data_IF_424339285414
#
_entry.id   IF_424339285414
#
_cell.length_a   1.000
_cell.length_b   1.000
_cell.length_c   1.000
_cell.angle_alpha   90.00
_cell.angle_beta   90.00
_cell.angle_gamma   90.00
#
_symmetry.space_group_name_H-M   'P 1'
#
loop_
_entity.id
_entity.type
_entity.pdbx_description
1 polymer ?
#
# COMPACT_ATOMS: atom_id res chain seq x y z
N UNK A 1 5.54 -25.66 58.03
CA UNK A 1 5.88 -25.29 56.94
C UNK A 1 4.91 -23.48 56.83
N UNK A 2 5.96 -22.96 56.90
CA UNK A 2 6.89 -22.07 56.55
C UNK A 2 6.38 -21.41 55.20
N UNK A 3 6.22 -20.15 55.10
CA UNK A 3 6.18 -18.96 54.50
C UNK A 3 6.80 -19.10 52.87
N UNK A 4 6.40 -18.51 51.97
CA UNK A 4 7.42 -17.97 50.94
C UNK A 4 6.79 -16.77 50.37
N UNK A 5 7.17 -15.38 50.48
CA UNK A 5 6.87 -14.90 50.06
C UNK A 5 8.33 -14.38 49.26
N UNK A 6 7.98 -13.24 48.09
CA UNK A 6 8.80 -12.53 47.02
C UNK A 6 8.46 -13.56 45.74
N UNK A 7 8.73 -12.83 44.49
CA UNK A 7 9.24 -11.63 43.77
C UNK A 7 8.43 -11.23 42.89
N UNK A 8 7.80 -9.83 43.03
CA UNK A 8 7.79 -9.29 41.62
C UNK A 8 8.24 -9.43 40.63
N UNK A 9 7.94 -10.36 39.15
CA UNK A 9 8.52 -9.88 37.86
C UNK A 9 7.45 -9.62 36.74
N UNK A 10 7.07 -8.32 36.65
CA UNK A 10 7.12 -8.48 35.16
C UNK A 10 6.28 -8.96 34.19
N UNK A 11 5.11 -9.68 34.02
CA UNK A 11 4.18 -10.25 32.88
C UNK A 11 2.83 -9.25 32.59
N UNK A 12 2.96 -8.37 32.44
CA UNK A 12 1.44 -7.25 31.66
C UNK A 12 2.44 -7.28 30.71
N UNK A 13 2.33 -8.37 29.31
CA UNK A 13 2.68 -7.83 27.78
C UNK A 13 2.22 -6.08 27.63
N UNK A 14 2.57 -5.38 28.10
CA UNK A 14 2.67 -4.22 27.14
C UNK A 14 3.61 -4.91 25.99
N UNK A 15 3.14 -5.65 25.20
CA UNK A 15 3.09 -5.46 23.81
C UNK A 15 2.78 -4.56 23.30
N UNK A 16 3.43 -3.46 23.33
CA UNK A 16 3.26 -2.46 22.48
C UNK A 16 2.76 -2.88 20.75
N UNK A 17 1.72 -3.06 20.34
CA UNK A 17 1.62 -3.83 19.22
C UNK A 17 1.98 -3.23 18.21
N UNK A 18 4.00 -3.64 17.93
CA UNK A 18 4.19 -2.67 16.89
C UNK A 18 3.59 -2.94 15.69
N UNK A 19 3.66 -2.32 14.73
CA UNK A 19 3.07 -2.40 13.76
C UNK A 19 3.69 -3.28 12.74
N UNK A 20 3.20 -4.70 12.27
CA UNK A 20 3.91 -5.45 11.63
C UNK A 20 3.56 -5.04 10.15
N UNK A 21 4.80 -4.38 9.63
CA UNK A 21 4.82 -4.09 8.00
C UNK A 21 4.44 -5.91 7.56
N UNK A 22 3.79 -5.87 6.74
CA UNK A 22 3.61 -7.01 6.35
C UNK A 22 3.76 -6.57 3.99
N UNK A 23 4.51 -7.46 3.52
CA UNK A 23 4.93 -6.96 2.05
C UNK A 23 3.81 -7.18 1.24
N UNK A 24 3.72 -5.90 0.71
CA UNK A 24 2.46 -6.03 -0.42
C UNK A 24 2.57 -5.60 -1.91
N UNK A 25 2.32 -6.75 -2.55
CA UNK A 25 2.31 -6.40 -3.79
C UNK A 25 2.32 -5.32 -5.21
N UNK A 26 3.22 -4.80 -5.41
CA UNK A 26 2.59 -3.62 -5.72
C UNK A 26 2.19 -3.84 -7.47
N UNK A 27 1.93 -5.01 -7.77
CA UNK A 27 1.98 -5.08 -9.66
C UNK A 27 2.69 -4.74 -10.45
N UNK A 28 3.71 -4.31 -9.74
CA UNK A 28 5.32 -4.04 -10.62
C UNK A 28 6.57 -4.30 -10.65
N UNK A 29 7.25 -4.36 -11.29
CA UNK A 29 8.91 -4.92 -10.83
C UNK A 29 9.28 -3.48 -10.92
N UNK A 30 8.68 -2.31 -11.46
CA UNK A 30 10.02 -1.16 -11.38
C UNK A 30 9.64 -0.19 -9.95
N UNK A 31 10.82 0.37 -9.96
CA UNK A 31 10.86 1.32 -8.49
C UNK A 31 10.07 2.31 -8.34
N UNK A 32 9.00 2.47 -7.31
CA UNK A 32 8.24 3.08 -7.22
C UNK A 32 8.81 4.15 -5.74
N UNK A 33 8.74 5.53 -6.21
CA UNK A 33 9.46 6.52 -5.68
C UNK A 33 8.60 7.56 -4.88
N UNK A 34 6.66 7.39 -4.76
CA UNK A 34 6.29 7.72 -4.41
C UNK A 34 4.99 7.51 -3.71
N UNK A 35 4.30 7.30 -2.75
CA UNK A 35 2.88 6.53 -2.58
C UNK A 35 2.33 7.79 -1.52
N UNK A 36 0.90 8.26 -2.31
CA UNK A 36 -0.64 9.37 -1.43
C UNK A 36 -1.15 8.40 -1.52
N UNK A 37 -2.35 8.74 0.08
CA UNK A 37 -3.56 7.86 -0.10
C UNK A 37 -4.67 9.61 0.46
N UNK A 38 -4.92 9.87 -0.56
CA UNK A 38 -5.96 10.92 -0.95
C UNK A 38 -7.37 10.38 0.37
N UNK A 39 -7.54 9.70 0.58
CA UNK A 39 -8.31 8.98 1.31
C UNK A 39 -8.08 7.78 2.26
N UNK A 40 -8.85 7.05 3.27
CA UNK A 40 -8.19 6.29 3.99
C UNK A 40 -8.49 4.86 3.52
N UNK A 41 -9.01 4.59 2.08
CA UNK A 41 -8.95 3.63 1.35
C UNK A 41 -8.43 3.56 -0.08
N UNK A 42 -8.50 5.07 -0.82
CA UNK A 42 -7.92 5.18 -2.04
C UNK A 42 -6.53 5.68 -2.36
N UNK A 43 -6.02 4.74 -2.78
CA UNK A 43 -4.02 5.72 -2.92
C UNK A 43 -3.22 5.29 -4.22
N UNK A 44 -2.76 6.00 -4.32
CA UNK A 44 -1.54 6.01 -5.69
C UNK A 44 -0.03 5.90 -5.20
N UNK A 45 0.82 5.09 -5.88
CA UNK A 45 2.06 5.25 -5.66
C UNK A 45 2.49 4.95 -7.18
N UNK A 46 3.74 6.19 -7.34
CA UNK A 46 4.19 6.53 -8.73
C UNK A 46 5.41 5.88 -8.58
N UNK A 47 6.39 5.46 -9.95
CA UNK A 47 7.42 4.87 -9.98
C UNK A 47 8.25 5.25 -11.45
N UNK A 48 9.33 4.56 -11.57
CA UNK A 48 10.20 4.69 -12.80
C UNK A 48 9.74 4.01 -14.19
N UNK A 49 9.78 5.02 -15.22
CA UNK A 49 9.48 4.58 -16.18
C UNK A 49 7.75 4.51 -16.18
N UNK A 50 7.09 5.83 -16.18
CA UNK A 50 6.06 6.28 -16.00
C UNK A 50 5.03 5.36 -15.16
N UNK A 51 5.16 4.49 -14.68
CA UNK A 51 4.62 3.09 -13.92
C UNK A 51 4.10 3.88 -12.65
N UNK A 52 2.72 4.20 -12.63
CA UNK A 52 1.32 4.58 -11.91
C UNK A 52 0.88 3.15 -11.33
N UNK A 53 0.48 2.99 -10.19
CA UNK A 53 -0.65 1.90 -9.77
C UNK A 53 -1.68 3.11 -8.50
N UNK A 54 -2.49 2.13 -8.27
CA UNK A 54 -3.77 2.31 -7.82
C UNK A 54 -4.60 1.51 -7.05
N UNK A 55 -5.18 1.79 -5.51
CA UNK A 55 -5.77 1.03 -4.79
C UNK A 55 -6.92 1.64 -4.25
N UNK A 56 -7.89 0.41 -3.87
CA UNK A 56 -9.01 1.35 -3.72
C UNK A 56 -9.41 0.26 -2.02
N UNK A 57 -8.46 -0.57 -1.79
CA UNK A 57 -9.07 -1.11 -0.31
C UNK A 57 -7.97 -1.02 0.65
N UNK A 58 -7.44 0.39 0.57
CA UNK A 58 -6.05 0.61 1.51
C UNK A 58 -4.98 0.07 0.81
N UNK A 59 -4.75 -0.17 0.08
CA UNK A 59 -3.18 -0.79 -0.33
C UNK A 59 -2.94 -2.52 -0.18
N UNK A 60 -4.24 -2.85 0.26
CA UNK A 60 -3.84 -4.83 0.44
C UNK A 60 -4.42 -5.10 -1.67
N UNK A 61 -4.44 -4.45 -2.39
CA UNK A 61 -4.27 -4.60 -3.97
C UNK A 61 -3.84 -3.84 -4.77
N UNK A 62 -3.19 -3.31 -5.45
CA UNK A 62 -2.66 -2.40 -6.34
C UNK A 62 -2.65 -2.46 -7.92
N UNK A 63 -3.69 -1.96 -9.11
CA UNK A 63 -4.06 -2.21 -10.34
C UNK A 63 -2.70 -1.03 -11.02
N UNK A 64 -2.30 -1.35 -11.98
CA UNK A 64 -1.59 -0.62 -12.97
C UNK A 64 -2.38 0.01 -13.98
N UNK A 65 -2.25 1.62 -13.58
CA UNK A 65 -3.00 2.57 -14.59
C UNK A 65 -2.26 2.67 -15.58
N UNK A 66 -2.92 2.31 -16.80
CA UNK A 66 -2.06 2.50 -18.18
C UNK A 66 -2.83 3.79 -18.63
N UNK A 67 -2.01 4.83 -18.67
CA UNK A 67 -2.38 5.72 -19.81
C UNK A 67 -3.27 5.22 -20.82
N UNK A 68 -4.51 5.26 -21.15
CA UNK A 68 -4.89 5.08 -22.88
C UNK A 68 -4.28 6.41 -23.47
N UNK A 69 -2.95 5.78 -24.47
CA UNK A 69 -2.68 6.57 -25.18
C UNK A 69 -3.49 6.13 -26.10
N UNK A 70 -4.45 7.15 -26.32
CA UNK A 70 -5.17 7.37 -27.23
C UNK A 70 -4.42 7.57 -28.72
N UNK A 71 -4.29 6.64 -29.54
CA UNK A 71 -3.47 7.00 -30.44
C UNK A 71 -4.14 8.12 -31.74
N UNK A 72 -3.32 8.84 -32.54
CA UNK A 72 -4.41 9.86 -33.54
C UNK A 72 -5.25 8.84 -34.18
N UNK A 73 -4.47 7.39 -34.50
CA UNK A 73 -5.33 6.63 -35.29
C UNK A 73 -6.95 6.28 -35.05
N UNK A 74 -7.20 5.72 -33.30
CA UNK A 74 -7.54 5.50 -32.65
C UNK A 74 -9.15 6.42 -32.42
N UNK A 75 -9.07 8.06 -32.91
CA UNK A 75 -9.65 9.04 -33.20
C UNK A 75 -9.96 8.70 -34.28
N UNK A 76 -11.77 8.38 -34.06
CA UNK A 76 -12.71 8.39 -35.16
C UNK A 76 -12.81 9.74 -35.38
N UNK A 77 -12.05 10.45 -36.44
CA UNK A 77 -12.77 11.52 -36.62
C UNK A 77 -14.18 11.50 -36.97
N UNK A 78 -15.02 11.80 -36.13
CA UNK A 78 -16.50 12.07 -36.77
C UNK A 78 -16.52 13.41 -36.75
N UNK A 79 -16.28 13.77 -38.39
CA UNK A 79 -16.59 15.10 -38.73
C UNK A 79 -18.34 15.04 -38.36
N UNK A 80 -18.81 15.66 -38.52
CA UNK A 80 -20.10 16.20 -38.60
C UNK A 80 -20.57 17.29 -39.74
#
# INVERSE_FOLDING_TARGET
>A
MSAFIALLVVSLPHICQGTHWTPQESGTRKRLNDVNFPTSTTGWAVGNAGVMVHTVDAGQTWNQVSLAVVRPSDLRMTTQ
#
